data_IF_098453444418
#
_entry.id   IF_098453444418
#
_cell.length_a   1.000
_cell.length_b   1.000
_cell.length_c   1.000
_cell.angle_alpha   90.00
_cell.angle_beta   90.00
_cell.angle_gamma   90.00
#
_symmetry.space_group_name_H-M   'P 1'
#
loop_
_entity.id
_entity.type
_entity.pdbx_description
1 polymer ?
#
# COMPACT_ATOMS: atom_id res chain seq x y z
N UNK A 1 14.57 -32.62 9.25
CA UNK A 1 14.16 -32.28 10.45
C UNK A 1 14.33 -30.33 9.72
N UNK A 2 13.18 -29.73 8.95
CA UNK A 2 13.21 -28.38 8.73
C UNK A 2 13.29 -27.24 9.65
N UNK A 3 14.62 -26.73 9.51
CA UNK A 3 14.71 -25.62 10.77
C UNK A 3 13.73 -24.56 10.40
N UNK A 4 12.45 -24.15 11.21
CA UNK A 4 11.68 -23.24 10.79
C UNK A 4 12.61 -21.81 10.49
N UNK A 5 12.41 -21.18 9.76
CA UNK A 5 13.63 -19.92 9.39
C UNK A 5 12.27 -19.00 10.41
N UNK A 6 13.24 -18.60 11.04
CA UNK A 6 12.84 -17.15 12.21
C UNK A 6 12.39 -16.48 11.02
N UNK A 7 11.26 -15.70 10.99
CA UNK A 7 11.18 -14.04 10.64
C UNK A 7 11.49 -12.93 10.52
N UNK A 8 12.43 -12.35 10.23
CA UNK A 8 12.89 -11.31 10.80
C UNK A 8 11.82 -10.37 11.27
N UNK A 9 12.33 -9.62 12.40
CA UNK A 9 10.74 -8.78 13.41
C UNK A 9 11.67 -6.99 13.21
N UNK A 10 11.37 -6.06 12.63
CA UNK A 10 11.28 -4.78 13.09
C UNK A 10 10.39 -4.21 13.99
N UNK A 11 10.59 -3.86 15.30
CA UNK A 11 9.75 -3.68 16.52
C UNK A 11 8.72 -4.90 16.55
N UNK A 12 7.92 -4.51 15.99
CA UNK A 12 6.70 -5.05 16.59
C UNK A 12 6.11 -6.54 15.01
N UNK A 13 6.75 -5.69 14.04
CA UNK A 13 6.17 -6.11 12.66
C UNK A 13 7.28 -6.84 12.06
N UNK A 14 7.15 -7.93 11.30
CA UNK A 14 7.38 -9.01 10.45
C UNK A 14 7.85 -8.31 9.27
N UNK A 15 9.22 -8.57 8.79
CA UNK A 15 9.60 -7.89 7.74
C UNK A 15 10.84 -8.60 6.86
N UNK A 16 11.37 -7.71 5.66
CA UNK A 16 12.68 -8.26 4.90
C UNK A 16 13.14 -7.23 4.50
N UNK A 17 14.53 -6.92 5.01
CA UNK A 17 15.22 -6.09 4.84
C UNK A 17 16.53 -6.69 3.66
N UNK A 18 16.67 -6.26 2.96
CA UNK A 18 17.65 -5.83 1.86
C UNK A 18 18.56 -5.08 1.82
N UNK A 19 19.55 -4.79 2.52
CA UNK A 19 20.50 -3.57 2.59
C UNK A 19 21.19 -3.48 0.86
N UNK A 20 20.88 -1.60 0.91
CA UNK A 20 21.50 -1.81 -0.48
C UNK A 20 23.33 -1.14 -0.55
N UNK A 21 23.87 -0.54 -1.20
CA UNK A 21 25.42 0.19 -1.14
C UNK A 21 25.64 0.96 -0.74
N UNK A 22 24.71 2.09 -0.40
CA UNK A 22 24.89 2.77 0.94
C UNK A 22 25.30 4.42 -0.05
N UNK A 23 24.56 4.30 -1.32
CA UNK A 23 24.65 5.41 -2.46
C UNK A 23 24.46 6.60 -2.25
N UNK A 24 23.58 7.10 -0.77
CA UNK A 24 22.79 7.83 -0.35
C UNK A 24 22.00 8.20 -1.03
N UNK A 25 20.97 7.13 -1.75
CA UNK A 25 19.92 7.12 -2.52
C UNK A 25 18.74 6.87 -1.23
N UNK A 26 17.44 7.15 -0.96
CA UNK A 26 16.66 6.80 0.13
C UNK A 26 16.16 5.54 -0.20
N UNK A 27 15.83 4.89 1.15
CA UNK A 27 15.56 3.53 1.22
C UNK A 27 13.94 3.55 0.59
N UNK A 28 13.46 2.24 -0.07
CA UNK A 28 12.17 2.32 -0.42
C UNK A 28 11.70 1.31 0.95
N UNK A 29 10.39 1.73 1.16
CA UNK A 29 9.68 0.65 2.25
C UNK A 29 8.50 0.31 1.59
N UNK A 30 7.86 -0.97 1.64
CA UNK A 30 7.04 -1.47 0.91
C UNK A 30 6.00 -1.75 2.17
N UNK A 31 4.63 -1.40 1.85
CA UNK A 31 3.67 -1.35 2.75
C UNK A 31 2.30 -2.25 1.82
N UNK A 32 2.06 -3.47 2.18
CA UNK A 32 0.99 -4.66 1.72
C UNK A 32 -0.77 -3.85 1.61
N UNK A 33 -1.42 -4.16 0.70
CA UNK A 33 -2.39 -3.80 0.50
C UNK A 33 -3.49 -4.71 1.79
N UNK A 34 -4.18 -4.26 2.19
CA UNK A 34 -5.31 -4.38 2.76
C UNK A 34 -5.56 -6.32 3.07
N UNK A 35 -5.78 -6.89 3.49
CA UNK A 35 -5.64 -8.64 3.31
C UNK A 35 -4.67 -9.35 2.96
N UNK A 36 -3.32 -8.71 2.36
CA UNK A 36 -2.20 -9.33 1.70
C UNK A 36 -0.97 -9.17 2.96
N UNK A 37 -0.28 -10.37 2.79
CA UNK A 37 1.44 -10.09 3.39
C UNK A 37 2.41 -9.36 2.55
N UNK A 38 3.57 -9.47 3.37
CA UNK A 38 4.39 -8.56 1.87
C UNK A 38 5.22 -9.24 0.91
N UNK A 39 4.60 -10.40 0.90
CA UNK A 39 4.93 -11.14 -0.26
C UNK A 39 4.48 -11.19 -1.92
N UNK A 40 3.78 -10.41 -1.63
CA UNK A 40 3.19 -9.42 -2.70
C UNK A 40 3.96 -8.94 -3.58
N UNK A 41 5.34 -8.17 -2.98
CA UNK A 41 5.97 -7.80 -3.56
C UNK A 41 7.07 -8.14 -4.52
N UNK A 42 7.24 -9.30 -3.96
CA UNK A 42 8.40 -10.33 -4.43
C UNK A 42 8.34 -9.90 -6.30
N UNK A 43 7.36 -10.14 -7.16
CA UNK A 43 7.55 -9.95 -8.31
C UNK A 43 8.58 -8.34 -8.73
N UNK A 44 8.27 -7.29 -8.24
CA UNK A 44 8.67 -5.86 -8.28
C UNK A 44 9.82 -5.86 -7.74
N UNK A 45 10.14 -6.70 -6.46
CA UNK A 45 11.87 -6.77 -5.65
C UNK A 45 12.24 -7.45 -6.79
N UNK A 46 12.14 -8.75 -7.41
CA UNK A 46 12.80 -9.12 -8.23
C UNK A 46 13.35 -8.39 -9.51
N UNK A 47 12.46 -7.65 -9.72
CA UNK A 47 12.81 -6.88 -11.42
C UNK A 47 13.57 -5.28 -11.04
N UNK A 48 13.21 -5.03 -9.50
CA UNK A 48 14.24 -3.83 -8.83
C UNK A 48 15.79 -4.43 -8.51
N UNK A 49 15.80 -5.48 -8.22
CA UNK A 49 17.07 -5.99 -8.01
C UNK A 49 17.91 -5.88 -9.06
N UNK A 50 17.43 -6.36 -10.45
CA UNK A 50 17.91 -6.46 -11.56
C UNK A 50 18.28 -4.83 -12.16
N UNK A 51 17.04 -4.04 -12.26
CA UNK A 51 17.00 -2.36 -12.58
C UNK A 51 18.06 -1.38 -11.15
N UNK A 52 17.62 -1.59 -10.12
CA UNK A 52 18.45 -0.95 -9.47
C UNK A 52 18.69 -2.05 -8.41
N UNK A 53 19.93 -2.54 -8.36
CA UNK A 53 20.86 -3.32 -7.51
C UNK A 53 21.40 -2.97 -5.98
N UNK A 54 21.69 -1.33 -6.32
CA UNK A 54 22.46 -1.17 -4.68
C UNK A 54 21.09 -0.40 -3.69
N UNK A 55 19.60 -0.43 -4.21
CA UNK A 55 18.42 0.14 -3.67
C UNK A 55 18.22 -1.18 -2.55
N UNK A 56 18.79 -0.27 -0.89
CA UNK A 56 18.04 -0.36 0.21
C UNK A 56 16.20 -0.63 0.31
N UNK A 57 15.80 -1.86 0.37
CA UNK A 57 14.14 -1.84 0.43
C UNK A 57 14.05 -2.43 1.82
N UNK A 58 12.89 -2.16 2.57
CA UNK A 58 12.35 -2.91 3.68
C UNK A 58 10.67 -3.23 3.32
N UNK A 59 10.64 -4.77 2.94
CA UNK A 59 9.08 -5.04 3.11
C UNK A 59 8.54 -5.17 4.52
N UNK A 60 7.11 -4.81 4.61
CA UNK A 60 6.52 -4.98 5.97
C UNK A 60 5.29 -5.87 5.80
N UNK A 61 5.38 -6.70 6.43
CA UNK A 61 3.49 -7.02 7.03
C UNK A 61 2.81 -5.88 8.11
N UNK A 62 1.60 -5.35 7.47
CA UNK A 62 1.06 -4.72 8.54
C UNK A 62 0.62 -4.80 9.65
N UNK A 63 0.30 -4.14 10.25
CA UNK A 63 -0.21 -4.74 12.23
C UNK A 63 -1.65 -5.37 11.80
N UNK A 64 -1.60 -6.87 11.97
CA UNK A 64 -2.22 -7.69 12.23
C UNK A 64 -2.18 -9.01 10.99
N UNK A 65 -1.72 -8.87 9.72
CA UNK A 65 -1.75 -9.39 8.78
C UNK A 65 -0.14 -10.13 8.64
N UNK A 66 -0.10 -11.01 7.72
CA UNK A 66 0.55 -11.46 7.55
C UNK A 66 1.44 -12.39 8.89
N UNK A 67 2.76 -12.25 9.19
CA UNK A 67 3.47 -12.80 9.99
C UNK A 67 3.35 -12.30 11.52
N UNK A 68 2.98 -10.45 11.06
CA UNK A 68 2.81 -9.32 11.77
C UNK A 68 1.57 -9.92 12.69
N UNK A 69 1.77 -11.24 13.80
CA UNK A 69 0.35 -11.30 14.49
C UNK A 69 0.38 -10.43 15.64
N UNK A 70 -0.92 -10.40 16.06
CA UNK A 70 -1.47 -8.97 17.50
C UNK A 70 -3.00 -8.88 16.51
N UNK A 71 -3.76 -7.98 17.42
CA UNK A 71 -4.45 -7.40 17.06
C UNK A 71 -4.24 -5.67 16.22
N UNK A 72 -5.25 -5.52 15.43
CA UNK A 72 -5.11 -3.84 14.67
C UNK A 72 -6.02 -2.99 15.83
N UNK A 73 -4.62 -2.53 16.12
CA UNK A 73 -5.42 -1.23 17.50
C UNK A 73 -5.57 0.43 16.51
N UNK A 74 -5.69 0.41 15.76
CA UNK A 74 -6.36 1.27 14.92
C UNK A 74 -5.26 2.08 13.61
N UNK A 75 -5.70 3.34 12.93
CA UNK A 75 -4.79 3.52 12.09
C UNK A 75 -3.44 3.90 12.64
N UNK A 76 -4.14 5.27 13.70
CA UNK A 76 -2.88 5.79 14.53
C UNK A 76 -1.50 4.79 14.63
N UNK A 77 -1.84 3.83 15.59
CA UNK A 77 -1.34 2.80 16.24
C UNK A 77 -0.33 1.68 15.21
N UNK A 78 -0.93 1.85 14.11
CA UNK A 78 -0.53 1.61 13.02
C UNK A 78 0.38 1.75 11.91
N UNK A 79 0.47 3.47 12.09
CA UNK A 79 1.50 4.58 11.55
C UNK A 79 2.28 4.08 12.44
N UNK A 80 2.67 4.54 13.82
CA UNK A 80 3.27 4.42 15.00
C UNK A 80 4.35 3.44 14.78
N UNK A 81 3.60 1.99 14.42
CA UNK A 81 4.68 0.71 14.03
C UNK A 81 5.16 0.60 12.87
N UNK A 82 4.92 1.07 11.99
CA UNK A 82 5.46 1.21 10.90
C UNK A 82 6.98 2.44 11.36
N UNK A 83 6.43 3.49 11.81
CA UNK A 83 7.83 3.80 12.11
C UNK A 83 8.43 3.14 13.23
N UNK A 84 8.23 2.85 13.97
CA UNK A 84 9.17 2.03 14.83
C UNK A 84 9.84 0.69 13.90
N UNK A 85 9.54 -0.03 13.06
CA UNK A 85 10.13 -0.62 12.25
C UNK A 85 11.14 0.04 11.31
N UNK A 86 10.89 0.87 10.77
CA UNK A 86 11.38 1.64 10.10
C UNK A 86 12.53 2.77 10.59
N UNK A 87 13.06 2.55 11.63
CA UNK A 87 13.45 2.95 12.48
C UNK A 87 14.27 2.20 13.14
N UNK A 88 14.24 0.95 13.57
CA UNK A 88 14.70 -0.40 13.84
C UNK A 88 15.59 -1.12 12.26
N UNK A 89 15.24 -0.63 11.37
CA UNK A 89 16.15 -1.43 10.19
C UNK A 89 17.48 -0.26 9.93
N UNK A 90 17.43 0.97 10.51
CA UNK A 90 18.32 2.06 10.63
C UNK A 90 17.87 3.01 9.13
N UNK A 91 16.35 3.30 9.12
CA UNK A 91 16.47 4.09 7.57
C UNK A 91 15.41 5.04 8.10
N UNK A 92 16.49 6.37 7.59
CA UNK A 92 16.19 7.58 7.56
C UNK A 92 15.00 8.21 6.42
N UNK A 93 14.07 8.93 6.33
CA UNK A 93 13.44 9.74 5.55
C UNK A 93 13.32 8.87 4.39
N UNK A 94 12.80 7.57 4.36
CA UNK A 94 12.33 6.43 2.99
C UNK A 94 11.28 7.14 2.17
N UNK A 95 11.55 6.27 1.23
CA UNK A 95 10.25 6.78 -0.31
C UNK A 95 9.05 5.48 0.38
N UNK A 96 7.87 5.98 1.36
CA UNK A 96 7.12 5.07 1.40
C UNK A 96 6.07 4.33 0.06
N UNK A 97 5.86 2.89 -0.43
CA UNK A 97 5.18 2.44 -1.50
C UNK A 97 4.47 1.60 -0.24
N UNK A 98 3.31 2.55 -1.07
CA UNK A 98 1.81 1.07 -0.24
C UNK A 98 1.13 1.12 -1.61
N UNK A 99 0.55 -0.12 -1.38
CA UNK A 99 -0.51 -0.68 -2.24
C UNK A 99 -1.98 -0.26 -1.44
N UNK A 100 -2.56 0.26 -1.99
CA UNK A 100 -4.43 0.64 -1.97
C UNK A 100 -4.70 0.96 -0.88
N UNK A 101 -5.15 0.70 0.34
CA UNK A 101 -5.47 1.44 1.87
C UNK A 101 -4.19 1.55 2.61
N UNK A 102 -2.87 0.66 2.14
CA UNK A 102 -1.32 1.51 3.08
C UNK A 102 -1.04 2.32 2.24
N UNK A 103 -1.46 2.16 1.00
CA UNK A 103 -1.02 3.95 0.38
C UNK A 103 -1.98 5.32 0.93
N UNK A 104 -2.92 4.85 1.26
CA UNK A 104 -3.24 6.40 2.22
C UNK A 104 -2.70 5.69 3.59
N UNK A 105 -2.37 4.99 4.26
CA UNK A 105 -1.69 4.96 5.68
C UNK A 105 -0.43 5.48 5.85
N UNK A 106 0.24 5.75 4.03
CA UNK A 106 1.41 6.50 3.71
C UNK A 106 1.41 7.95 3.83
N UNK A 107 0.11 8.04 3.31
CA UNK A 107 -0.16 9.51 3.41
C UNK A 107 -0.10 9.96 4.78
N UNK A 108 -0.90 9.34 5.56
CA UNK A 108 -1.05 9.57 6.94
C UNK A 108 0.34 10.00 7.53
N UNK A 109 1.10 8.82 7.48
CA UNK A 109 2.91 8.56 7.86
C UNK A 109 2.81 10.21 7.82
N UNK A 110 3.24 10.36 6.34
CA UNK A 110 3.85 11.60 6.08
C UNK A 110 3.82 12.96 6.51
N UNK A 111 2.34 12.67 7.47
CA UNK A 111 1.59 14.01 8.24
C UNK A 111 2.35 14.16 9.02
N UNK A 112 2.73 13.00 9.90
CA UNK A 112 3.94 12.95 11.27
C UNK A 112 5.45 13.15 11.06
N UNK A 113 6.08 11.83 10.54
CA UNK A 113 6.78 11.66 9.95
C UNK A 113 8.08 12.10 8.35
N UNK A 114 9.07 12.35 8.34
CA UNK A 114 9.60 13.12 7.24
C UNK A 114 9.67 11.97 5.95
N UNK A 115 9.51 11.63 5.01
CA UNK A 115 9.48 10.80 3.87
C UNK A 115 10.31 11.81 2.66
N UNK A 116 10.65 10.83 1.89
CA UNK A 116 11.81 11.32 0.78
C UNK A 116 10.31 11.47 -0.41
N UNK A 117 9.39 10.77 -0.40
CA UNK A 117 8.34 10.67 -1.30
C UNK A 117 7.20 9.26 -0.86
N UNK A 118 6.32 9.45 -2.15
CA UNK A 118 5.02 8.65 -1.67
C UNK A 118 4.73 8.25 -3.05
N UNK A 119 4.74 6.47 -2.94
CA UNK A 119 4.03 5.51 -4.20
C UNK A 119 3.15 5.19 -3.87
N UNK A 120 1.61 5.92 -4.50
CA UNK A 120 0.71 5.42 -4.17
C UNK A 120 0.19 4.35 -5.33
N UNK A 121 0.29 2.93 -5.35
CA UNK A 121 -0.19 1.62 -5.87
C UNK A 121 -1.46 1.31 -5.70
N UNK A 122 -2.55 2.54 -6.70
CA UNK A 122 -3.86 1.70 -7.17
C UNK A 122 -4.69 1.80 -6.12
N UNK A 123 -4.49 2.92 -5.17
CA UNK A 123 -5.73 3.84 -4.17
C UNK A 123 -5.68 5.01 -4.68
N UNK A 124 -7.23 5.23 -5.82
CA UNK A 124 -7.81 6.35 -5.89
C UNK A 124 -7.99 7.23 -4.80
N UNK A 125 -7.90 8.63 -4.80
CA UNK A 125 -8.10 9.29 -4.30
C UNK A 125 -9.02 10.34 -3.62
N UNK A 126 -9.94 10.00 -4.68
CA UNK A 126 -11.49 10.11 -5.11
C UNK A 126 -12.43 8.63 -4.51
N UNK A 127 -12.27 8.55 -3.23
CA UNK A 127 -12.97 7.23 -2.56
C UNK A 127 -14.97 7.19 -2.85
N UNK A 128 -15.20 8.34 -2.87
CA UNK A 128 -16.77 8.40 -2.41
C UNK A 128 -17.83 6.75 -3.31
N UNK A 129 -17.39 6.56 -4.26
CA UNK A 129 -18.10 5.53 -4.58
C UNK A 129 -17.55 4.20 -4.06
N UNK A 130 -16.10 3.85 -3.70
CA UNK A 130 -15.65 2.68 -3.09
C UNK A 130 -16.43 2.84 -1.55
N UNK A 131 -16.01 4.08 -0.98
CA UNK A 131 -17.15 4.32 0.32
C UNK A 131 -18.27 4.08 0.54
N UNK A 132 -18.98 4.85 -0.50
CA UNK A 132 -20.66 4.23 -0.37
C UNK A 132 -21.09 2.69 -0.68
N UNK A 133 -20.16 1.97 -1.72
CA UNK A 133 -20.44 0.55 -1.40
C UNK A 133 -19.79 -0.55 -0.43
N UNK A 134 -18.36 0.50 0.45
CA UNK A 134 -18.58 -0.48 1.84
C UNK A 134 -19.10 -0.33 2.23
N UNK A 135 -19.76 0.96 2.96
CA UNK A 135 -21.23 1.74 3.71
C UNK A 135 -22.15 0.42 3.41
N UNK A 136 -22.54 0.35 2.34
CA UNK A 136 -23.64 -0.58 1.94
C UNK A 136 -23.73 -2.64 2.26
N UNK A 137 -22.33 -2.60 2.48
CA UNK A 137 -21.82 -4.12 2.95
C UNK A 137 -21.26 -4.03 4.11
N UNK A 138 -21.45 -3.20 5.26
CA UNK A 138 -20.90 -3.15 6.49
C UNK A 138 -22.29 -4.00 6.81
N UNK A 139 -23.39 -4.03 7.31
CA UNK A 139 -23.95 -5.03 7.75
C UNK A 139 -23.33 -6.55 7.08
N UNK A 140 -23.04 -6.75 6.16
CA UNK A 140 -22.86 -8.28 5.73
C UNK A 140 -21.25 -8.29 6.52
N UNK A 141 -20.61 -7.37 6.69
CA UNK A 141 -19.28 -7.91 7.01
C UNK A 141 -18.94 -7.88 8.74
N UNK A 142 -19.85 -7.48 9.35
CA UNK A 142 -20.65 -7.45 10.53
C UNK A 142 -21.15 -9.04 11.04
N UNK A 143 -21.67 -9.46 10.53
CA UNK A 143 -22.30 -10.69 10.42
C UNK A 143 -21.89 -11.48 10.07
N UNK A 144 -20.49 -11.75 10.08
CA UNK A 144 -19.66 -13.24 9.31
C UNK A 144 -19.70 -13.57 8.22
N UNK A 145 -20.35 -12.50 7.22
CA UNK A 145 -20.65 -13.07 6.18
C UNK A 145 -18.89 -12.84 5.03
N UNK A 146 -17.80 -12.13 6.06
CA UNK A 146 -16.73 -11.75 5.67
C UNK A 146 -16.33 -12.63 3.94
N UNK A 147 -16.32 -14.01 4.09
CA UNK A 147 -15.38 -14.00 2.93
C UNK A 147 -16.12 -14.55 1.23
N UNK A 148 -17.55 -14.50 1.78
CA UNK A 148 -18.52 -13.97 0.37
C UNK A 148 -18.35 -12.61 0.16
N UNK A 149 -18.42 -11.53 0.79
CA UNK A 149 -17.77 -10.60 0.53
C UNK A 149 -16.59 -9.71 0.33
N UNK A 150 -15.29 -10.74 0.56
CA UNK A 150 -14.57 -10.30 0.34
C UNK A 150 -13.80 -11.38 -0.90
N UNK A 151 -14.56 -12.51 -1.53
CA UNK A 151 -14.81 -12.98 -2.75
C UNK A 151 -15.29 -12.07 -4.09
N UNK A 152 -16.44 -11.29 -3.32
CA UNK A 152 -16.94 -10.49 -4.23
C UNK A 152 -16.07 -9.09 -4.62
N UNK A 153 -15.00 -8.78 -3.50
CA UNK A 153 -14.68 -7.51 -3.80
C UNK A 153 -13.03 -7.48 -4.73
N UNK A 154 -12.69 -9.45 -4.25
CA UNK A 154 -11.45 -9.86 -4.73
C UNK A 154 -11.93 -10.12 -6.30
N UNK A 155 -12.77 -10.34 -6.57
CA UNK A 155 -13.02 -10.35 -8.02
C UNK A 155 -12.95 -9.44 -8.79
N UNK A 156 -13.45 -7.65 -8.16
CA UNK A 156 -13.77 -6.56 -9.01
C UNK A 156 -12.46 -6.24 -8.85
N UNK A 157 -11.46 -6.64 -8.32
CA UNK A 157 -9.70 -5.91 -8.41
C UNK A 157 -9.10 -7.07 -9.46
N UNK A 158 -9.74 -7.58 -10.42
CA UNK A 158 -9.14 -8.30 -11.61
C UNK A 158 -7.95 -8.94 -11.77
N UNK A 159 -7.81 -9.54 -10.15
CA UNK A 159 -6.42 -10.14 -10.10
C UNK A 159 -5.62 -10.92 -11.07
N UNK A 160 -6.52 -12.00 -12.24
CA UNK A 160 -6.42 -12.69 -13.13
C UNK A 160 -5.29 -11.97 -14.48
N UNK A 161 -5.71 -10.50 -14.25
CA UNK A 161 -4.95 -10.09 -15.11
C UNK A 161 -3.39 -9.74 -15.15
N UNK A 162 -2.72 -10.36 -13.75
CA UNK A 162 -1.77 -10.61 -13.53
C UNK A 162 -1.00 -11.89 -13.85
N UNK A 163 -2.11 -12.52 -14.94
CA UNK A 163 -1.24 -13.93 -15.39
C UNK A 163 -1.57 -15.19 -14.53
N UNK A 164 -1.77 -16.76 -14.48
CA UNK A 164 -2.29 -16.94 -14.00
C UNK A 164 -0.80 -17.59 -12.31
N UNK A 165 0.26 -17.24 -12.59
CA UNK A 165 0.93 -17.10 -11.04
C UNK A 165 1.11 -16.29 -10.21
N UNK A 166 1.02 -14.84 -10.96
CA UNK A 166 0.41 -13.68 -9.95
C UNK A 166 -0.47 -13.77 -9.63
N UNK A 167 -2.16 -14.17 -9.99
CA UNK A 167 -2.99 -14.36 -9.34
C UNK A 167 -3.26 -15.46 -8.00
N UNK A 168 -2.23 -17.18 -8.50
CA UNK A 168 -1.86 -17.77 -7.61
C UNK A 168 -1.58 -16.98 -6.25
N UNK A 169 -0.56 -16.03 -6.69
CA UNK A 169 0.09 -15.61 -5.81
C UNK A 169 -0.48 -14.83 -5.06
N UNK A 170 -1.28 -14.00 -5.36
CA UNK A 170 -2.01 -13.18 -4.67
C UNK A 170 -3.20 -13.51 -3.68
N UNK A 171 -3.82 -15.07 -4.74
CA UNK A 171 -4.93 -15.70 -3.83
C UNK A 171 -3.90 -16.48 -2.58
N UNK A 172 -2.84 -16.69 -2.86
CA UNK A 172 -1.91 -17.26 -1.44
C UNK A 172 -1.65 -16.05 -0.26
N UNK A 173 -1.52 -14.90 -0.60
CA UNK A 173 -1.04 -13.68 0.18
C UNK A 173 -1.91 -13.15 1.21
N UNK A 174 -3.23 -13.47 0.48
CA UNK A 174 -4.09 -12.77 0.82
C UNK A 174 -5.22 -13.82 2.39
N UNK A 175 -5.50 -12.92 3.03
CA UNK A 175 -5.73 -13.61 4.49
C UNK A 175 -6.90 -12.62 4.99
N UNK A 176 -8.07 -12.37 4.84
CA UNK A 176 -8.67 -11.70 5.10
C UNK A 176 -9.79 -12.00 6.53
N UNK A 177 -9.18 -10.79 7.46
CA UNK A 177 -10.26 -10.67 8.96
C UNK A 177 -10.92 -9.94 9.19
N UNK A 178 -11.70 -10.17 9.45
CA UNK A 178 -12.59 -9.33 9.85
C UNK A 178 -12.31 -8.10 10.93
N UNK A 179 -12.40 -8.01 11.67
CA UNK A 179 -11.57 -7.50 13.08
C UNK A 179 -10.03 -6.34 12.01
N UNK A 180 -9.94 -7.09 11.75
CA UNK A 180 -8.60 -5.80 10.91
C UNK A 180 -9.12 -5.13 9.66
N UNK A 181 -9.85 -5.30 8.55
CA UNK A 181 -10.71 -5.08 7.77
C UNK A 181 -11.36 -3.36 7.99
N UNK A 182 -12.50 -4.22 9.69
CA UNK A 182 -13.20 -3.03 9.71
C UNK A 182 -12.73 -2.39 10.50
N UNK A 183 -11.24 -2.40 11.26
CA UNK A 183 -10.43 -1.54 11.82
C UNK A 183 -9.73 -0.38 10.80
N UNK A 184 -9.15 -1.03 9.59
CA UNK A 184 -8.61 -0.21 8.67
C UNK A 184 -9.43 0.78 7.35
N UNK A 185 -11.25 -0.04 7.90
CA UNK A 185 -12.19 0.93 7.06
C UNK A 185 -12.82 1.70 8.01
N UNK A 186 -12.67 1.91 9.11
CA UNK A 186 -13.10 2.67 10.52
C UNK A 186 -13.21 4.08 9.78
N UNK A 187 -12.31 4.84 9.13
CA UNK A 187 -12.89 5.91 8.66
C UNK A 187 -14.00 6.14 7.35
N UNK A 188 -13.50 4.75 6.45
CA UNK A 188 -14.54 5.12 5.35
C UNK A 188 -16.42 4.59 5.78
N UNK A 189 -16.19 3.91 7.02
CA UNK A 189 -17.46 3.42 7.59
C UNK A 189 -18.16 4.28 8.03
N UNK A 190 -17.34 5.24 8.78
CA UNK A 190 -17.66 6.60 9.71
C UNK A 190 -18.69 7.52 8.59
N UNK A 191 -19.90 8.43 8.48
CA UNK A 191 -20.63 9.48 8.12
C UNK A 191 -19.92 10.31 7.58
N UNK A 192 -20.28 10.10 5.78
CA UNK A 192 -19.51 11.41 4.87
C UNK A 192 -19.42 13.11 5.77
N UNK A 193 -18.58 14.24 5.69
CA UNK A 193 -17.44 13.36 4.78
C UNK A 193 -15.86 13.36 5.72
N UNK A 194 -15.92 12.71 6.81
CA UNK A 194 -14.68 12.21 7.84
C UNK A 194 -13.29 11.39 6.69
N UNK A 195 -13.78 10.68 5.42
CA UNK A 195 -12.55 10.05 4.89
C UNK A 195 -12.52 10.97 3.92
N UNK A 196 -13.14 11.51 3.02
CA UNK A 196 -12.67 13.17 2.17
C UNK A 196 -11.87 14.15 3.25
N UNK A 197 -12.36 14.61 4.27
CA UNK A 197 -11.77 15.69 4.59
C UNK A 197 -10.22 14.72 5.11
N UNK A 198 -10.05 13.97 5.90
CA UNK A 198 -8.76 13.10 6.34
C UNK A 198 -8.00 12.97 4.95
N UNK A 199 -8.51 13.12 3.77
CA UNK A 199 -7.15 12.39 2.83
C UNK A 199 -7.12 13.93 2.55
N UNK A 200 -7.96 15.31 2.31
CA UNK A 200 -7.67 16.41 1.91
C UNK A 200 -6.64 17.00 2.87
N UNK A 201 -6.66 16.81 3.90
CA UNK A 201 -5.39 16.97 4.96
C UNK A 201 -4.21 16.84 4.81
N UNK A 202 -4.28 15.30 4.80
CA UNK A 202 -3.19 14.54 3.90
C UNK A 202 -2.77 15.39 2.66
N UNK A 203 -3.29 15.57 2.01
CA UNK A 203 -3.14 15.89 0.51
C UNK A 203 -2.24 17.96 0.83
N UNK A 204 -2.51 18.48 1.63
CA UNK A 204 -2.45 19.67 1.85
C UNK A 204 -1.15 20.01 2.82
N UNK A 205 -0.88 18.75 3.80
CA UNK A 205 0.04 18.70 4.85
C UNK A 205 1.51 17.95 3.37
N UNK A 206 1.17 17.23 2.46
CA UNK A 206 1.89 16.58 1.25
C UNK A 206 2.54 18.05 -0.26
N UNK A 207 1.78 18.84 0.10
CA UNK A 207 1.72 19.86 -1.11
C UNK A 207 2.18 20.95 -0.11
N UNK A 208 2.30 21.28 1.03
CA UNK A 208 2.91 22.25 2.41
C UNK A 208 4.49 21.53 2.90
N UNK A 209 4.93 20.45 2.90
CA UNK A 209 6.06 20.17 2.74
C UNK A 209 7.12 19.52 1.48
N UNK A 210 6.16 20.13 0.04
CA UNK A 210 6.66 19.14 -1.23
C UNK A 210 7.15 18.17 -1.37
N UNK A 211 6.74 17.25 -0.57
CA UNK A 211 6.18 15.73 -0.37
C UNK A 211 6.27 15.09 -1.64
N UNK A 212 7.08 14.95 -2.84
CA UNK A 212 6.59 13.62 -4.06
C UNK A 212 5.59 12.56 -3.87
N UNK A 213 4.81 12.68 -4.96
CA UNK A 213 3.57 12.19 -5.07
C UNK A 213 3.81 11.38 -6.29
N UNK A 214 3.66 10.25 -6.47
CA UNK A 214 3.26 9.34 -7.40
C UNK A 214 2.03 7.97 -7.36
N UNK A 215 1.25 8.70 -7.83
CA UNK A 215 0.29 7.51 -8.10
C UNK A 215 0.17 6.76 -9.69
N UNK A 216 0.56 5.31 -9.09
CA UNK A 216 0.62 4.24 -10.31
C UNK A 216 -0.69 3.42 -10.30
N UNK A 217 -1.71 3.73 -11.23
CA UNK A 217 -2.88 3.00 -11.37
C UNK A 217 -3.04 1.68 -12.81
N UNK A 218 -3.81 0.63 -12.35
CA UNK A 218 -4.19 -0.62 -12.75
C UNK A 218 -4.44 -0.18 -14.26
N UNK A 219 -5.44 0.93 -14.08
CA UNK A 219 -6.22 1.39 -15.37
C UNK A 219 -5.54 2.64 -15.98
N UNK A 220 -6.04 3.17 -17.34
CA UNK A 220 -6.55 4.28 -17.57
C UNK A 220 -7.41 5.59 -16.89
N UNK A 221 -6.90 6.06 -15.88
CA UNK A 221 -7.69 7.15 -15.19
C UNK A 221 -8.73 8.02 -16.25
N UNK A 222 -9.81 7.53 -16.16
CA UNK A 222 -10.95 8.13 -16.40
C UNK A 222 -11.34 10.15 -16.54
N UNK A 223 -11.80 10.09 -17.34
CA UNK A 223 -11.76 11.73 -17.39
C UNK A 223 -12.55 12.33 -15.75
N UNK A 224 -12.95 11.81 -14.99
CA UNK A 224 -13.51 12.51 -13.63
C UNK A 224 -12.04 12.53 -12.80
N UNK A 225 -11.51 11.13 -12.86
CA UNK A 225 -10.04 10.99 -12.51
C UNK A 225 -9.17 12.00 -12.06
N UNK A 226 -9.02 12.09 -13.38
CA UNK A 226 -7.73 13.30 -13.95
C UNK A 226 -8.10 14.76 -13.59
N UNK A 227 -9.55 15.15 -13.76
CA UNK A 227 -10.13 16.20 -13.03
C UNK A 227 -9.99 16.33 -11.60
N UNK A 228 -10.22 15.46 -10.66
CA UNK A 228 -10.33 15.60 -9.67
C UNK A 228 -9.06 15.68 -9.32
N UNK A 229 -8.17 15.47 -9.70
CA UNK A 229 -6.62 15.07 -9.36
C UNK A 229 -6.00 16.34 -9.94
N UNK A 230 -6.14 16.94 -10.85
CA UNK A 230 -5.43 18.28 -11.41
C UNK A 230 -6.14 19.15 -10.80
N UNK A 231 -7.53 19.82 -9.82
CA UNK A 231 -8.22 20.26 -9.17
C UNK A 231 -7.41 20.03 -7.68
N UNK A 232 -6.99 18.84 -6.73
CA UNK A 232 -7.12 18.86 -5.69
C UNK A 232 -5.55 18.42 -5.69
N UNK A 233 -4.68 17.94 -6.36
CA UNK A 233 -3.45 17.26 -5.89
C UNK A 233 -2.75 17.94 -7.82
N UNK A 234 -2.32 18.52 -8.39
CA UNK A 234 -2.02 18.57 -9.67
C UNK A 234 -0.20 18.42 -9.46
N UNK A 235 0.20 18.68 -8.53
CA UNK A 235 1.71 18.14 -8.26
C UNK A 235 1.89 16.95 -8.30
N UNK A 236 0.96 16.22 -8.37
CA UNK A 236 1.30 14.67 -8.36
C UNK A 236 1.44 14.35 -9.62
N UNK A 237 2.53 13.01 -9.82
CA UNK A 237 2.61 12.18 -10.91
C UNK A 237 2.29 11.33 -10.77
N UNK A 238 1.15 11.47 -12.15
CA UNK A 238 0.38 10.23 -12.19
C UNK A 238 0.55 9.06 -13.44
N UNK A 239 1.07 7.98 -13.22
CA UNK A 239 1.29 6.69 -14.03
C UNK A 239 0.18 5.84 -13.97
N UNK A 240 0.01 4.89 -15.76
CA UNK A 240 -1.08 3.59 -15.83
C UNK A 240 -0.09 2.90 -16.32
N UNK A 241 -0.46 1.53 -15.76
CA UNK A 241 -0.10 0.52 -16.24
C UNK A 241 -1.21 -0.29 -16.54
N UNK A 242 -1.85 0.05 -17.77
CA UNK A 242 -3.08 -0.55 -17.86
C UNK A 242 -2.69 -2.11 -18.34
N UNK A 243 -4.12 -2.37 -18.06
CA UNK A 243 -4.62 -3.69 -18.11
C UNK A 243 -4.28 -4.57 -16.45
N UNK A 244 -3.77 -4.03 -15.98
CA UNK A 244 -3.20 -4.40 -14.47
C UNK A 244 -4.43 -4.79 -13.51
N UNK A 245 -6.31 -4.26 -13.68
CA UNK A 245 -6.63 -4.49 -12.40
C UNK A 245 -5.89 -3.38 -11.48
N UNK A 246 -6.35 -4.36 -10.07
CA UNK A 246 -5.47 -3.52 -8.78
C UNK A 246 -4.24 -3.48 -8.79
N UNK A 247 -3.54 -4.84 -9.23
CA UNK A 247 -2.28 -5.11 -8.64
C UNK A 247 -1.08 -4.63 -10.14
N UNK A 248 -1.11 -3.25 -10.34
CA UNK A 248 0.21 -2.84 -11.57
C UNK A 248 1.30 -3.02 -11.34
N UNK A 249 2.12 -3.62 -9.80
CA UNK A 249 3.13 -3.57 -9.36
C UNK A 249 3.33 -5.29 -9.25
N UNK A 250 2.48 -6.41 -9.97
CA UNK A 250 2.45 -7.69 -10.33
C UNK A 250 2.36 -7.72 -11.85
N UNK A 251 1.19 -7.50 -11.98
CA UNK A 251 1.03 -7.86 -13.34
C UNK A 251 1.98 -6.99 -14.36
N UNK A 252 2.87 -5.90 -14.26
CA UNK A 252 3.84 -5.30 -14.66
C UNK A 252 5.30 -4.93 -14.09
N UNK A 253 5.77 -5.96 -13.30
CA UNK A 253 6.62 -5.73 -12.59
C UNK A 253 8.28 -4.70 -13.30
N UNK A 254 8.34 -5.34 -14.30
CA UNK A 254 9.70 -4.47 -15.00
C UNK A 254 9.25 -3.07 -14.68
N UNK A 255 8.31 -2.83 -15.41
CA UNK A 255 7.95 -1.21 -15.83
C UNK A 255 7.62 -0.58 -14.28
N UNK A 256 6.68 -1.04 -13.18
CA UNK A 256 6.95 -0.95 -11.74
C UNK A 256 8.39 -0.57 -11.34
N UNK A 257 9.31 -1.26 -11.75
CA UNK A 257 10.51 -1.62 -10.81
C UNK A 257 11.11 -0.29 -11.49
N UNK A 258 11.13 0.34 -12.94
CA UNK A 258 11.71 1.52 -12.72
C UNK A 258 11.00 2.60 -12.62
N UNK A 259 9.99 2.80 -12.14
CA UNK A 259 9.20 3.76 -11.48
C UNK A 259 9.85 4.08 -9.95
N UNK A 260 10.02 2.58 -9.46
CA UNK A 260 10.57 2.77 -8.16
C UNK A 260 11.82 3.38 -8.33
N UNK A 261 12.71 3.08 -9.26
CA UNK A 261 14.11 3.34 -9.46
C UNK A 261 14.09 5.13 -9.72
N UNK A 262 13.33 5.56 -10.62
CA UNK A 262 13.11 6.72 -10.49
C UNK A 262 12.70 8.04 -9.51
N UNK A 263 11.46 7.29 -8.47
CA UNK A 263 11.45 8.10 -7.86
C UNK A 263 12.22 8.83 -6.74
N UNK A 264 13.66 8.66 -6.40
CA UNK A 264 14.25 8.89 -5.41
C UNK A 264 15.76 9.26 -5.90
N UNK A 265 15.84 9.90 -7.26
CA UNK A 265 17.72 10.83 -7.46
C UNK A 265 17.29 12.08 -7.02
#
# INVERSE_FOLDING_TARGET
MTTASITPRFGELAGNLAAGTGDGRAALVFLPGLTFDRTMWRPALRSLRTIDPGRTTLTLDMPGEGESIGTFRGLEVAIEQVHVAIAAADIENPVLTGHSGSAIAAMFYAMKYPVRGIVNVDAVLDNNAFSARLRALEPQLRNGSLPAVWDELFAGFHAERSGPAGEAMLRATSRPRPDVMLGYWAPVLAPPPTAENAIADAIANLRAQQTPYTLVLGEEPDTATRRWMAERFPEATVIALPNSGHFPHVAHPDAFARILASVSS
#
